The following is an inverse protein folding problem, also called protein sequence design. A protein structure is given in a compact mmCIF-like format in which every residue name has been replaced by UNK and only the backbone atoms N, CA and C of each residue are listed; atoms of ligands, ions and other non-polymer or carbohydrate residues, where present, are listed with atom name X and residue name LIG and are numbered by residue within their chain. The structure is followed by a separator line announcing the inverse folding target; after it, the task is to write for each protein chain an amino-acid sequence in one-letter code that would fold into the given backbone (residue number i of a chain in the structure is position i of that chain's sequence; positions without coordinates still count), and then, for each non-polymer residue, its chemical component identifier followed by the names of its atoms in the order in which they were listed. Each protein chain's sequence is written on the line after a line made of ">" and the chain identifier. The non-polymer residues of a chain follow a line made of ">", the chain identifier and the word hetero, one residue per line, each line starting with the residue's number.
data_IF_676283900641
#
_entry.id   IF_676283900641
#
_cell.length_a   1.000
_cell.length_b   1.000
_cell.length_c   1.000
_cell.angle_alpha   90.00
_cell.angle_beta   90.00
_cell.angle_gamma   90.00
#
_symmetry.space_group_name_H-M   'P 1'
#
loop_
_entity.id
_entity.type
_entity.pdbx_description
1 polymer ?
#
# COMPACT_ATOMS: atom_id res chain seq x y z
N UNK A 1 -13.82 -5.65 -25.24
CA UNK A 1 -12.72 -7.22 -25.03
C UNK A 1 -13.01 -7.14 -23.74
N UNK A 2 -13.56 -8.92 -23.35
CA UNK A 2 -14.02 -9.02 -21.89
C UNK A 2 -12.42 -9.66 -20.93
N UNK A 3 -12.35 -8.88 -20.06
CA UNK A 3 -11.33 -9.07 -18.60
C UNK A 3 -12.28 -9.41 -17.64
N UNK A 4 -13.35 -10.26 -17.95
CA UNK A 4 -13.60 -10.99 -16.78
C UNK A 4 -12.39 -11.30 -15.77
N UNK A 5 -12.77 -10.74 -14.57
CA UNK A 5 -12.05 -10.66 -13.33
C UNK A 5 -12.17 -12.32 -13.31
N UNK A 6 -11.02 -13.61 -13.78
CA UNK A 6 -11.15 -14.97 -12.81
C UNK A 6 -11.18 -14.77 -11.65
N UNK A 7 -12.26 -15.09 -10.92
CA UNK A 7 -12.79 -15.96 -9.80
C UNK A 7 -11.53 -16.92 -9.69
N UNK A 8 -10.58 -16.91 -8.55
CA UNK A 8 -9.58 -17.71 -8.05
C UNK A 8 -9.19 -17.28 -6.52
N UNK A 9 -8.89 -15.50 -6.56
CA UNK A 9 -8.52 -15.61 -5.17
C UNK A 9 -9.40 -14.68 -4.12
N UNK A 10 -9.68 -14.82 -3.01
CA UNK A 10 -10.84 -14.73 -2.00
C UNK A 10 -11.31 -12.96 -2.37
N UNK A 11 -10.73 -12.06 -2.51
CA UNK A 11 -10.90 -10.96 -3.20
C UNK A 11 -11.49 -10.36 -4.41
N UNK A 12 -11.38 -10.94 -5.54
CA UNK A 12 -11.64 -10.99 -6.80
C UNK A 12 -10.57 -10.04 -7.48
N UNK A 13 -9.20 -9.62 -6.79
CA UNK A 13 -8.39 -8.64 -7.11
C UNK A 13 -7.12 -9.32 -8.25
N UNK A 14 -7.22 -8.20 -9.11
CA UNK A 14 -5.74 -8.67 -10.10
C UNK A 14 -4.48 -8.82 -8.71
N UNK A 15 -3.60 -9.56 -9.43
CA UNK A 15 -2.01 -9.58 -8.87
C UNK A 15 -1.21 -8.23 -8.05
N UNK A 16 -1.56 -7.49 -9.13
CA UNK A 16 -0.98 -5.99 -8.78
C UNK A 16 -1.90 -5.57 -7.59
N UNK A 17 -3.41 -5.34 -7.74
CA UNK A 17 -4.20 -4.52 -6.88
C UNK A 17 -4.17 -5.75 -5.39
N UNK A 18 -3.97 -6.41 -5.20
CA UNK A 18 -3.23 -7.78 -3.92
C UNK A 18 -1.77 -6.86 -3.50
N UNK A 19 -0.58 -6.34 -4.52
CA UNK A 19 0.37 -5.92 -4.27
C UNK A 19 0.37 -4.57 -3.64
N UNK A 20 -0.84 -3.40 -3.97
CA UNK A 20 -0.74 -2.35 -3.87
C UNK A 20 -1.64 -2.32 -2.81
N UNK A 21 -2.81 -3.40 -1.91
CA UNK A 21 -3.58 -3.24 -1.09
C UNK A 21 -2.66 -3.76 -0.12
N UNK A 22 -1.86 -4.40 -0.20
CA UNK A 22 -0.85 -4.80 1.23
C UNK A 22 0.47 -3.71 1.54
N UNK A 23 0.82 -3.19 0.52
CA UNK A 23 1.42 -2.29 0.27
C UNK A 23 1.14 -0.56 1.68
N UNK A 24 -0.29 -0.25 0.72
CA UNK A 24 -1.00 0.63 1.61
C UNK A 24 -1.02 0.40 2.90
N UNK A 25 -1.56 -1.34 3.38
CA UNK A 25 -1.74 -1.62 4.72
C UNK A 25 -0.01 -2.10 5.35
N UNK A 26 0.57 -2.49 5.16
CA UNK A 26 1.29 -1.92 5.87
C UNK A 26 2.45 -0.74 5.83
N UNK A 27 1.86 0.19 5.53
CA UNK A 27 2.43 1.51 5.22
C UNK A 27 1.66 2.20 6.82
N UNK A 28 -0.17 2.10 6.41
CA UNK A 28 -0.88 2.43 7.46
C UNK A 28 -0.62 1.69 8.85
N UNK A 29 -0.05 0.34 8.82
CA UNK A 29 0.10 0.09 10.06
C UNK A 29 1.77 0.86 10.95
N UNK A 30 2.46 1.08 10.13
CA UNK A 30 3.99 1.51 10.63
C UNK A 30 3.38 2.84 10.96
N UNK A 31 2.81 3.39 10.25
CA UNK A 31 2.22 5.26 11.08
C UNK A 31 1.32 4.84 11.64
N UNK A 32 0.74 3.97 12.24
CA UNK A 32 -0.19 3.61 13.53
C UNK A 32 0.54 3.41 14.68
N UNK A 33 1.63 2.22 14.65
CA UNK A 33 2.35 2.17 15.44
C UNK A 33 3.33 3.72 15.98
N UNK A 34 3.55 4.16 15.10
CA UNK A 34 4.34 5.35 15.73
C UNK A 34 3.83 6.58 16.10
N UNK A 35 2.46 6.47 15.88
CA UNK A 35 1.35 7.50 16.31
C UNK A 35 0.80 6.94 17.60
N UNK A 36 1.43 5.98 18.34
CA UNK A 36 0.22 5.09 19.37
C UNK A 36 -0.84 5.19 18.86
N UNK A 37 -1.12 4.28 18.18
CA UNK A 37 -2.21 3.70 17.79
C UNK A 37 -3.56 5.01 17.48
N UNK A 38 -2.84 5.69 16.91
CA UNK A 38 -3.90 7.02 16.12
C UNK A 38 -3.46 7.63 15.06
N UNK A 39 -4.25 7.40 14.18
CA UNK A 39 -3.99 8.75 13.15
C UNK A 39 -4.79 9.93 12.76
N UNK A 40 -4.50 11.29 13.28
CA UNK A 40 -5.81 12.66 12.84
C UNK A 40 -5.36 13.12 11.93
N UNK A 41 -6.88 13.81 11.35
CA UNK A 41 -6.84 14.29 10.19
C UNK A 41 -5.66 15.15 9.85
N UNK A 42 -4.92 15.79 10.97
CA UNK A 42 -3.53 16.56 10.70
C UNK A 42 -2.69 15.20 9.86
N UNK A 43 -2.73 14.63 10.17
CA UNK A 43 -1.39 13.25 9.58
C UNK A 43 -1.82 12.90 8.21
N UNK A 44 -2.97 13.05 7.82
CA UNK A 44 -2.92 12.11 6.58
C UNK A 44 -2.43 12.87 5.51
N UNK A 45 -1.60 14.07 5.27
CA UNK A 45 -1.12 14.79 4.26
C UNK A 45 0.24 13.89 4.15
N UNK A 46 1.09 13.61 5.57
CA UNK A 46 2.13 12.71 6.02
C UNK A 46 2.27 11.18 5.07
N UNK A 47 1.09 10.86 5.84
CA UNK A 47 0.58 9.18 5.40
C UNK A 47 0.09 8.95 4.32
N UNK A 48 -0.73 10.16 3.43
CA UNK A 48 -1.01 10.10 2.08
C UNK A 48 0.59 9.95 0.82
N UNK A 49 1.88 10.74 1.10
CA UNK A 49 2.57 11.04 0.71
C UNK A 49 3.75 9.67 0.99
N UNK A 50 3.44 9.14 2.31
CA UNK A 50 4.37 7.70 2.27
C UNK A 50 3.83 6.42 1.46
N UNK A 51 2.52 6.98 1.42
CA UNK A 51 1.91 5.54 0.63
C UNK A 51 2.02 5.72 -0.41
N UNK A 52 1.79 7.01 -1.23
CA UNK A 52 1.76 7.15 -2.89
C UNK A 52 3.50 6.59 -3.08
N UNK A 53 4.30 7.23 -1.98
CA UNK A 53 5.63 6.61 -2.58
C UNK A 53 5.91 4.94 -2.25
N UNK A 54 5.58 4.10 -1.55
CA UNK A 54 4.77 2.99 -1.75
C UNK A 54 4.26 2.14 -2.43
N UNK A 55 3.43 2.72 -2.99
CA UNK A 55 2.54 2.39 -4.49
C UNK A 55 3.40 2.53 -6.01
N UNK A 56 4.37 3.85 -6.06
CA UNK A 56 5.09 4.21 -6.49
C UNK A 56 6.33 2.81 -6.97
N UNK A 57 6.78 2.66 -5.68
CA UNK A 57 7.84 1.34 -5.53
C UNK A 57 7.07 0.03 -6.24
N UNK A 58 5.83 -0.43 -5.62
CA UNK A 58 4.77 -1.41 -6.12
C UNK A 58 5.12 -1.24 -8.00
N UNK A 59 4.55 -0.29 -8.26
CA UNK A 59 3.87 -0.10 -10.12
C UNK A 59 5.70 0.16 -10.29
N UNK A 60 6.83 0.64 -10.07
CA UNK A 60 8.02 0.93 -11.07
C UNK A 60 9.05 -0.76 -10.49
N UNK A 61 8.75 -1.15 -9.65
CA UNK A 61 9.36 -2.27 -9.34
C UNK A 61 11.00 -2.14 -8.25
N UNK A 62 11.30 -0.57 -8.19
CA UNK A 62 12.14 -0.27 -7.50
C UNK A 62 12.20 -0.87 -5.97
N UNK A 63 12.96 -1.48 -5.98
CA UNK A 63 13.23 -2.11 -4.47
C UNK A 63 13.89 -0.54 -3.65
N UNK A 64 13.43 0.30 -2.80
CA UNK A 64 14.50 0.89 -1.77
C UNK A 64 15.96 0.93 -1.43
N UNK A 65 16.72 1.24 -1.37
CA UNK A 65 17.98 0.68 -0.75
C UNK A 65 18.16 0.00 0.76
N UNK A 66 18.36 -0.96 0.62
CA UNK A 66 18.24 -1.60 2.35
C UNK A 66 19.20 -0.96 3.00
N UNK A 67 18.92 0.04 3.78
CA UNK A 67 19.74 0.98 4.30
C UNK A 67 20.10 -0.47 5.57
N UNK A 68 21.40 -0.51 5.53
CA UNK A 68 22.06 -1.77 6.41
C UNK A 68 22.39 -0.91 7.55
#
# INVERSE_FOLDING_TARGET
>A
MDDAYVVGEPDGLSPLLVAIRDAVARELHAQFALRADRLELADLPEVAYQVTLRVDEVLSGRRPPRVS
#
